data_IF_769107326454
#
_entry.id   IF_769107326454
#
_cell.length_a   1.000
_cell.length_b   1.000
_cell.length_c   1.000
_cell.angle_alpha   90.00
_cell.angle_beta   90.00
_cell.angle_gamma   90.00
#
_symmetry.space_group_name_H-M   'P 1'
#
loop_
_entity.id
_entity.type
_entity.pdbx_description
1 polymer ?
#
# COMPACT_ATOMS: atom_id res chain seq x y z
N UNK A 1 8.00 12.01 28.49
CA UNK A 1 9.03 11.06 26.90
C UNK A 1 8.70 12.37 25.99
N UNK A 2 9.39 12.17 24.83
CA UNK A 2 9.37 12.73 23.47
C UNK A 2 9.16 11.79 22.52
N UNK A 3 8.75 12.31 21.62
CA UNK A 3 8.09 11.72 20.24
C UNK A 3 8.88 12.61 19.66
N UNK A 4 10.08 12.29 18.66
CA UNK A 4 10.37 13.13 17.83
C UNK A 4 11.30 14.29 18.68
N UNK A 5 10.58 15.87 18.36
CA UNK A 5 10.72 16.97 18.70
C UNK A 5 9.63 17.49 20.03
N UNK A 6 8.70 16.28 20.31
CA UNK A 6 7.74 17.25 20.83
C UNK A 6 7.46 16.23 22.48
N UNK A 7 7.04 16.97 23.43
CA UNK A 7 7.16 16.42 24.97
C UNK A 7 5.72 16.02 24.66
N UNK A 8 5.59 14.65 25.47
CA UNK A 8 3.93 13.79 25.53
C UNK A 8 3.91 13.68 27.20
N UNK A 9 2.93 14.40 27.37
CA UNK A 9 2.24 14.15 29.05
C UNK A 9 2.18 12.93 29.42
N UNK A 10 2.02 12.15 30.83
CA UNK A 10 1.53 10.28 31.02
C UNK A 10 0.20 10.74 30.52
N UNK A 11 -0.60 10.96 30.60
CA UNK A 11 -2.09 10.97 30.11
C UNK A 11 -2.48 10.75 28.45
N UNK A 12 -1.42 11.19 27.68
CA UNK A 12 -1.03 11.24 26.28
C UNK A 12 -0.62 9.87 26.27
N UNK A 13 0.30 9.70 26.70
CA UNK A 13 1.37 8.29 27.39
C UNK A 13 0.43 7.31 26.99
N UNK A 14 -0.71 7.00 28.38
CA UNK A 14 -1.50 6.19 28.60
C UNK A 14 -2.57 5.60 27.53
N UNK A 15 -3.18 6.88 27.10
CA UNK A 15 -4.04 6.87 25.77
C UNK A 15 -2.78 6.34 24.51
N UNK A 16 -1.83 6.42 24.21
CA UNK A 16 -1.47 5.61 23.06
C UNK A 16 -0.87 4.37 23.24
N UNK A 17 -1.03 4.25 24.62
CA UNK A 17 -0.10 2.53 24.83
C UNK A 17 -1.55 1.86 25.05
N UNK A 18 -2.86 2.47 25.25
CA UNK A 18 -4.39 1.74 24.79
C UNK A 18 -4.73 1.71 23.88
N UNK A 19 -4.05 2.42 22.89
CA UNK A 19 -4.69 2.48 21.73
C UNK A 19 -3.76 0.97 20.87
N UNK A 20 -2.53 1.55 21.37
CA UNK A 20 -1.19 0.00 20.59
C UNK A 20 -2.07 -0.92 21.31
N UNK A 21 -2.72 -0.77 22.35
CA UNK A 21 -3.73 -2.66 23.06
C UNK A 21 -4.17 -3.09 22.20
N UNK A 22 -5.05 -1.93 21.98
CA UNK A 22 -6.52 -2.10 21.16
C UNK A 22 -6.05 -2.97 19.85
N UNK A 23 -5.30 -2.11 18.99
CA UNK A 23 -4.36 -2.63 17.78
C UNK A 23 -4.18 -3.44 17.59
N UNK A 24 -3.33 -3.88 18.40
CA UNK A 24 -2.65 -5.56 19.03
C UNK A 24 -3.93 -6.50 19.04
N UNK A 25 -4.75 -5.97 19.61
CA UNK A 25 -5.84 -7.40 20.03
C UNK A 25 -6.92 -7.68 18.71
N UNK A 26 -7.27 -5.97 18.53
CA UNK A 26 -8.30 -6.42 16.91
C UNK A 26 -7.81 -6.95 15.94
N UNK A 27 -6.23 -6.71 15.22
CA UNK A 27 -5.98 -6.74 14.33
C UNK A 27 -4.79 -8.02 14.33
N UNK A 28 -4.79 -7.91 15.21
CA UNK A 28 -3.53 -10.02 15.68
C UNK A 28 -2.20 -9.19 15.58
N UNK A 29 -1.87 -7.45 15.57
CA UNK A 29 -0.69 -7.06 15.44
C UNK A 29 0.29 -7.32 16.50
N UNK A 30 1.66 -7.88 16.21
CA UNK A 30 2.84 -7.03 17.09
C UNK A 30 2.86 -5.66 17.98
N UNK A 31 3.15 -5.81 19.15
CA UNK A 31 3.57 -4.40 19.86
C UNK A 31 4.56 -3.80 18.84
N UNK A 32 5.52 -4.44 18.42
CA UNK A 32 6.43 -2.90 17.46
C UNK A 32 5.60 -3.03 15.73
N UNK A 33 4.70 -3.62 15.44
CA UNK A 33 3.81 -3.15 13.91
C UNK A 33 2.74 -2.28 14.27
N UNK A 34 2.21 -2.44 15.74
CA UNK A 34 1.58 -1.36 16.25
C UNK A 34 1.53 -0.24 16.45
N UNK A 35 2.82 -0.36 17.23
CA UNK A 35 3.58 1.21 17.76
C UNK A 35 3.80 1.78 16.33
N UNK A 36 4.58 1.37 15.49
CA UNK A 36 4.80 1.99 13.72
C UNK A 36 3.72 2.37 13.36
N UNK A 37 2.98 2.03 13.13
CA UNK A 37 1.38 2.25 12.86
C UNK A 37 1.01 3.50 13.46
N UNK A 38 1.11 3.60 14.73
CA UNK A 38 0.80 5.00 15.87
C UNK A 38 1.71 6.04 15.68
N UNK A 39 2.89 5.34 15.13
CA UNK A 39 4.35 6.94 15.08
C UNK A 39 3.76 7.14 13.86
N UNK A 40 3.45 6.68 12.61
CA UNK A 40 3.40 7.24 11.17
C UNK A 40 1.79 7.90 11.23
N UNK A 41 1.12 7.81 12.19
CA UNK A 41 -0.39 8.26 11.39
C UNK A 41 -0.79 9.52 12.19
N UNK A 42 -1.80 9.75 11.45
CA UNK A 42 -2.79 10.97 11.96
C UNK A 42 -2.82 11.76 13.57
N UNK A 43 -2.48 10.26 14.37
CA UNK A 43 -2.94 10.57 15.47
C UNK A 43 -2.16 11.17 16.59
N UNK A 44 -0.66 11.01 16.03
CA UNK A 44 0.45 12.17 16.21
C UNK A 44 0.15 13.49 16.50
N UNK A 45 0.10 13.74 15.68
CA UNK A 45 -0.33 15.60 15.51
C UNK A 45 -1.62 16.12 16.13
N UNK A 46 -2.25 14.98 16.17
CA UNK A 46 -3.87 15.42 16.67
C UNK A 46 -4.03 15.22 18.11
N UNK A 47 -3.24 14.62 18.89
CA UNK A 47 -2.54 14.72 20.03
C UNK A 47 -1.76 15.93 20.42
N UNK A 48 -1.26 16.58 19.77
CA UNK A 48 -0.10 18.13 19.85
C UNK A 48 -1.00 18.48 19.92
N UNK A 49 -1.86 18.65 19.16
CA UNK A 49 -2.08 20.08 18.62
C UNK A 49 -3.80 20.27 19.48
N UNK A 50 -4.68 19.00 19.78
CA UNK A 50 -5.88 19.05 20.66
C UNK A 50 -5.94 18.08 21.58
N UNK A 51 -5.13 18.22 23.11
CA UNK A 51 -5.35 16.61 23.65
C UNK A 51 -5.88 16.61 24.08
N UNK A 52 -6.95 17.53 24.55
CA UNK A 52 -8.37 17.26 25.85
C UNK A 52 -9.48 16.96 25.02
N UNK A 53 -9.65 17.20 23.45
CA UNK A 53 -10.70 16.61 22.37
C UNK A 53 -10.03 15.05 22.46
N UNK A 54 -9.20 14.74 21.74
CA UNK A 54 -8.51 13.59 21.33
C UNK A 54 -7.86 12.47 22.58
N UNK A 55 -8.55 12.70 23.57
CA UNK A 55 -7.94 11.96 24.53
C UNK A 55 -9.43 11.70 25.56
N UNK A 56 -10.56 12.65 24.96
CA UNK A 56 -12.07 12.17 25.24
C UNK A 56 -12.63 11.18 23.60
N UNK A 57 -11.74 10.93 22.58
CA UNK A 57 -12.58 10.44 21.55
C UNK A 57 -12.43 9.13 21.41
N UNK A 58 -13.22 8.45 21.13
CA UNK A 58 -13.41 6.84 21.21
C UNK A 58 -12.05 6.21 20.32
N UNK A 59 -11.41 5.68 21.41
CA UNK A 59 -10.45 4.65 21.35
C UNK A 59 -10.05 3.91 19.46
N UNK A 60 -11.33 2.76 19.98
CA UNK A 60 -11.33 1.85 18.91
C UNK A 60 -11.51 2.74 17.73
N UNK A 61 -12.61 3.95 17.61
CA UNK A 61 -12.41 4.75 15.99
C UNK A 61 -11.23 4.84 15.49
N UNK A 62 -10.21 5.45 16.04
CA UNK A 62 -8.92 5.69 16.07
C UNK A 62 -7.76 4.71 15.66
N UNK A 63 -8.46 3.04 16.40
CA UNK A 63 -7.37 2.40 15.92
C UNK A 63 -8.19 1.82 14.70
N UNK A 64 -9.23 1.97 14.68
CA UNK A 64 -9.72 1.57 12.97
C UNK A 64 -9.22 2.32 12.05
N UNK A 65 -9.30 3.56 11.93
CA UNK A 65 -9.22 4.90 11.01
C UNK A 65 -7.27 4.43 10.83
N UNK A 66 -6.41 4.27 11.94
CA UNK A 66 -4.80 4.26 11.45
C UNK A 66 -4.67 2.46 10.93
N UNK A 67 -5.71 1.83 11.22
CA UNK A 67 -5.26 0.47 10.60
C UNK A 67 -5.44 0.68 8.96
N UNK A 68 -6.87 1.21 8.48
CA UNK A 68 -7.21 0.90 7.61
C UNK A 68 -6.70 2.14 6.73
N UNK A 69 -6.27 3.36 7.16
CA UNK A 69 -5.28 4.37 6.56
C UNK A 69 -3.59 3.56 6.21
N UNK A 70 -3.30 2.62 7.10
CA UNK A 70 -1.97 2.11 7.22
C UNK A 70 -2.30 0.77 5.99
N UNK A 71 -3.52 0.32 5.57
CA UNK A 71 -3.55 -0.58 4.50
C UNK A 71 -3.54 -0.14 3.94
N UNK A 72 -4.36 1.13 3.32
CA UNK A 72 -4.34 1.51 2.40
C UNK A 72 -3.17 2.10 1.42
N UNK A 73 -1.91 2.74 2.68
CA UNK A 73 -0.44 2.90 1.96
C UNK A 73 0.12 2.00 1.99
N UNK A 74 -0.14 0.64 1.84
CA UNK A 74 0.40 -0.38 1.27
C UNK A 74 -0.36 -0.97 -0.03
N UNK A 75 -0.94 0.07 -0.77
CA UNK A 75 -1.47 -0.24 -1.85
C UNK A 75 -0.52 -0.31 -2.91
N UNK A 76 -0.20 -0.64 -3.84
CA UNK A 76 0.64 -0.51 -4.99
C UNK A 76 -0.01 1.06 -5.88
N UNK A 77 0.25 2.00 -6.67
CA UNK A 77 0.30 2.46 -7.20
C UNK A 77 -0.76 2.13 -8.22
N UNK A 78 -1.01 1.53 -8.91
CA UNK A 78 -1.71 0.66 -9.95
C UNK A 78 -2.83 0.49 -9.15
N UNK A 79 -2.90 -0.05 -7.81
CA UNK A 79 -4.47 -0.31 -7.20
C UNK A 79 -5.07 1.05 -7.07
N UNK A 80 -4.30 1.80 -6.52
CA UNK A 80 -4.90 3.04 -6.26
C UNK A 80 -5.30 3.98 -7.39
N UNK A 81 -5.14 3.90 -8.43
CA UNK A 81 -5.40 4.47 -9.61
C UNK A 81 -6.40 3.77 -10.24
N UNK A 82 -6.54 2.54 -10.06
CA UNK A 82 -7.97 1.85 -10.58
C UNK A 82 -8.95 2.22 -9.88
N UNK A 83 -9.01 1.92 -8.50
CA UNK A 83 -9.84 2.45 -7.10
C UNK A 83 -10.23 3.41 -7.69
N UNK A 84 -9.23 4.71 -7.74
CA UNK A 84 -9.67 6.20 -7.57
C UNK A 84 -10.68 6.37 -9.03
N UNK A 85 -10.20 5.41 -10.29
CA UNK A 85 -10.90 5.39 -11.32
C UNK A 85 -12.31 4.52 -11.56
N UNK A 86 -12.74 3.99 -10.36
CA UNK A 86 -13.78 3.38 -10.27
C UNK A 86 -13.84 2.13 -11.17
N UNK A 87 -12.40 1.44 -11.07
CA UNK A 87 -12.38 0.06 -11.71
C UNK A 87 -12.37 -1.07 -10.49
N UNK A 88 -12.82 -1.26 -9.96
CA UNK A 88 -13.07 -2.53 -9.14
C UNK A 88 -13.25 -3.40 -9.36
N UNK A 89 -12.44 -4.39 -8.80
CA UNK A 89 -12.32 -5.97 -9.43
C UNK A 89 -11.71 -6.13 -10.72
N UNK A 90 -10.84 -5.19 -11.48
CA UNK A 90 -10.12 -5.29 -12.73
C UNK A 90 -9.05 -6.12 -12.30
N UNK A 91 -8.24 -7.04 -12.91
CA UNK A 91 -7.49 -7.91 -12.37
C UNK A 91 -5.92 -6.79 -13.13
N UNK A 92 -5.12 -7.37 -11.86
CA UNK A 92 -3.99 -6.45 -12.09
C UNK A 92 -2.78 -7.29 -11.79
N UNK A 93 -1.44 -7.05 -11.80
CA UNK A 93 -0.43 -7.58 -11.39
C UNK A 93 -0.11 -7.59 -9.90
N UNK A 94 0.18 -8.10 -9.05
CA UNK A 94 0.61 -8.15 -7.46
C UNK A 94 1.84 -8.57 -7.17
N UNK A 95 2.53 -9.52 -7.53
CA UNK A 95 3.92 -10.23 -7.57
C UNK A 95 4.24 -10.89 -8.73
N UNK A 96 5.11 -10.04 -9.77
CA UNK A 96 5.89 -9.04 -8.91
C UNK A 96 4.69 -7.86 -9.77
N UNK A 97 4.54 -6.49 -9.04
CA UNK A 97 3.17 -5.50 -9.47
C UNK A 97 3.49 -4.94 -10.53
N UNK A 98 4.66 -4.74 -11.32
CA UNK A 98 5.01 -4.34 -12.32
C UNK A 98 4.49 -2.68 -12.55
N UNK A 99 4.16 -1.77 -11.66
CA UNK A 99 3.63 -0.92 -10.98
C UNK A 99 3.89 0.08 -11.92
N UNK A 100 5.52 0.41 -12.17
CA UNK A 100 5.64 1.75 -13.51
C UNK A 100 6.08 1.40 -14.61
N UNK A 101 5.17 -0.29 -15.18
CA UNK A 101 5.23 -0.49 -16.34
C UNK A 101 3.44 -0.88 -16.88
N UNK A 102 2.62 -0.33 -15.85
CA UNK A 102 1.43 0.18 -15.72
C UNK A 102 0.94 1.04 -16.95
N UNK A 103 0.11 1.00 -17.82
CA UNK A 103 -0.09 2.27 -18.98
C UNK A 103 -1.71 2.76 -18.51
N UNK A 104 -2.49 1.73 -17.90
CA UNK A 104 -3.92 2.35 -18.15
C UNK A 104 -4.87 0.75 -18.42
N UNK A 105 -5.87 1.26 -18.68
CA UNK A 105 -7.29 0.64 -19.17
C UNK A 105 -7.58 0.35 -20.69
N UNK A 106 -8.07 -0.54 -21.44
CA UNK A 106 -8.64 -0.96 -22.65
C UNK A 106 -10.15 -0.42 -22.00
N UNK A 107 -10.68 -0.55 -23.44
CA UNK A 107 -12.08 -0.48 -23.67
C UNK A 107 -13.30 -1.73 -23.23
N UNK A 108 -12.35 -2.63 -22.90
CA UNK A 108 -13.51 -3.90 -22.31
C UNK A 108 -13.06 -3.74 -21.10
N UNK A 109 -11.79 -2.82 -20.11
CA UNK A 109 -11.84 -2.94 -18.78
C UNK A 109 -10.55 -3.05 -17.89
N UNK A 110 -9.60 -3.74 -18.99
CA UNK A 110 -8.75 -4.32 -18.50
C UNK A 110 -7.47 -3.88 -18.30
N UNK A 111 -6.30 -4.11 -17.46
CA UNK A 111 -5.17 -3.88 -17.25
C UNK A 111 -4.41 -3.30 -18.38
N UNK A 112 -3.54 -2.12 -18.73
CA UNK A 112 -2.80 -2.78 -20.30
C UNK A 112 -1.46 -2.26 -19.70
N UNK A 113 -0.32 -2.98 -19.66
CA UNK A 113 1.33 -3.32 -19.19
C UNK A 113 1.68 -2.78 -20.12
N UNK A 114 3.52 -2.36 -20.33
CA UNK A 114 4.06 -2.16 -21.06
C UNK A 114 5.44 -2.82 -21.64
N UNK A 115 5.46 -4.37 -22.37
CA UNK A 115 6.37 -5.36 -21.96
C UNK A 115 8.25 -4.87 -21.98
N UNK A 116 8.55 -3.88 -22.46
CA UNK A 116 9.72 -3.32 -21.86
C UNK A 116 10.17 -3.02 -21.04
N UNK A 117 8.93 -2.23 -20.44
CA UNK A 117 8.89 -1.24 -18.39
C UNK A 117 8.66 -2.86 -17.87
N UNK A 118 7.87 -3.39 -17.98
CA UNK A 118 8.07 -4.83 -17.19
C UNK A 118 9.15 -5.80 -16.99
N UNK A 119 10.00 -5.69 -18.26
CA UNK A 119 11.71 -6.11 -18.25
C UNK A 119 12.11 -4.89 -17.51
N UNK A 120 12.19 -3.91 -17.71
CA UNK A 120 12.77 -3.16 -16.57
C UNK A 120 13.00 -2.89 -15.40
N UNK A 121 11.43 -3.60 -14.99
CA UNK A 121 11.33 -3.41 -13.58
C UNK A 121 11.73 -4.81 -12.79
N UNK A 122 11.67 -5.59 -13.50
CA UNK A 122 12.39 -7.00 -13.11
C UNK A 122 14.04 -6.85 -12.87
N UNK A 123 15.05 -6.40 -14.11
CA UNK A 123 16.23 -6.03 -13.83
C UNK A 123 16.82 -4.99 -13.10
N UNK A 124 15.48 -4.18 -12.53
CA UNK A 124 15.97 -3.04 -11.24
C UNK A 124 15.54 -3.63 -10.03
N UNK A 125 14.35 -4.38 -9.89
CA UNK A 125 14.13 -4.54 -8.47
C UNK A 125 14.45 -5.91 -8.13
N UNK A 126 14.24 -7.03 -9.03
CA UNK A 126 14.63 -8.72 -8.78
C UNK A 126 16.14 -9.15 -9.02
N UNK A 127 16.76 -8.31 -9.67
CA UNK A 127 18.03 -8.63 -10.29
C UNK A 127 18.71 -9.54 -10.61
N UNK A 128 17.60 -9.38 -12.05
CA UNK A 128 17.79 -10.48 -12.70
C UNK A 128 18.22 -9.82 -14.45
N UNK A 129 18.92 -10.57 -15.00
CA UNK A 129 19.67 -10.03 -16.23
C UNK A 129 17.87 -9.80 -16.90
N UNK A 130 18.22 -9.16 -18.61
CA UNK A 130 17.66 -8.71 -19.71
C UNK A 130 16.78 -10.00 -20.35
N UNK A 131 17.90 -11.27 -19.98
CA UNK A 131 17.27 -12.45 -20.87
C UNK A 131 16.62 -13.25 -19.88
N UNK A 132 16.88 -13.15 -18.73
CA UNK A 132 15.90 -13.57 -17.19
C UNK A 132 14.88 -13.18 -17.56
N UNK A 133 14.49 -12.14 -17.07
CA UNK A 133 13.14 -11.21 -16.83
C UNK A 133 12.26 -11.31 -18.58
N UNK A 134 12.93 -11.51 -19.57
CA UNK A 134 11.72 -11.88 -21.10
C UNK A 134 11.67 -13.24 -20.60
N UNK A 135 12.22 -14.07 -20.35
CA UNK A 135 11.82 -15.74 -20.15
C UNK A 135 11.09 -15.79 -18.94
N UNK A 136 11.16 -15.22 -17.54
CA UNK A 136 10.60 -15.13 -16.68
C UNK A 136 9.53 -14.12 -17.01
N UNK A 137 8.62 -13.39 -17.66
CA UNK A 137 7.65 -12.96 -18.01
C UNK A 137 7.03 -13.56 -19.09
N UNK A 138 7.69 -14.12 -19.88
CA UNK A 138 6.94 -14.62 -21.33
C UNK A 138 6.90 -16.36 -20.76
N UNK A 139 7.02 -16.94 -19.54
CA UNK A 139 6.48 -18.04 -19.11
C UNK A 139 5.44 -17.75 -17.95
N UNK A 140 5.47 -16.37 -17.40
CA UNK A 140 4.51 -16.29 -16.26
C UNK A 140 3.66 -15.00 -16.05
N UNK A 141 3.66 -14.54 -17.28
CA UNK A 141 2.62 -13.36 -17.37
C UNK A 141 1.84 -13.17 -18.68
N UNK A 142 2.34 -14.24 -20.03
CA UNK A 142 1.50 -14.14 -20.86
C UNK A 142 0.46 -15.28 -21.59
N UNK A 143 0.11 -15.87 -20.26
CA UNK A 143 -0.87 -17.21 -20.46
C UNK A 143 -1.90 -16.32 -20.44
N UNK A 144 -3.05 -16.62 -20.93
CA UNK A 144 -4.76 -16.19 -20.96
C UNK A 144 -5.09 -16.16 -20.02
N UNK A 145 -5.84 -15.46 -19.36
CA UNK A 145 -7.03 -15.49 -18.31
C UNK A 145 -8.30 -14.07 -18.85
N UNK A 146 -9.07 -14.87 -18.65
CA UNK A 146 -10.54 -13.45 -18.93
C UNK A 146 -10.49 -12.19 -17.66
N UNK A 147 -10.77 -11.02 -18.75
CA UNK A 147 -10.21 -10.30 -17.72
C UNK A 147 -8.94 -10.09 -17.69
N UNK A 148 -8.05 -10.72 -17.79
CA UNK A 148 -6.82 -10.92 -16.51
C UNK A 148 -5.92 -9.34 -17.85
N UNK A 149 -4.72 -9.12 -17.78
CA UNK A 149 -4.09 -7.90 -17.54
C UNK A 149 -3.64 -8.06 -19.30
N UNK A 150 -3.44 -7.18 -20.02
CA UNK A 150 -2.82 -7.16 -21.49
C UNK A 150 -1.59 -6.09 -21.36
N UNK A 151 -0.67 -7.36 -22.19
CA UNK A 151 0.74 -6.65 -22.25
C UNK A 151 0.82 -6.23 -23.83
N UNK A 152 1.28 -5.04 -23.48
CA UNK A 152 1.56 -4.51 -24.78
C UNK A 152 2.94 -4.15 -25.22
N UNK A 153 3.18 -4.77 -26.50
CA UNK A 153 4.59 -5.05 -26.83
C UNK A 153 4.21 -3.64 -28.43
N UNK A 154 5.80 -2.61 -27.60
CA UNK A 154 5.42 -1.51 -29.04
C UNK A 154 6.46 -1.87 -29.48
N UNK A 155 5.98 -1.73 -30.92
CA UNK A 155 6.58 -2.14 -32.63
C UNK A 155 7.34 -0.58 -32.75
N UNK A 156 8.53 -1.02 -33.38
CA UNK A 156 9.62 0.20 -33.33
C UNK A 156 10.11 0.12 -35.05
N UNK A 157 9.62 1.38 -35.35
CA UNK A 157 10.02 1.74 -36.95
C UNK A 157 11.51 1.50 -37.63
#
# INVERSE_FOLDING_TARGET
KIIGSVKITMDEKDYLMALKDVLKRKYSLSGEDAADMILSSYIISLIVLYPEETLHDDIEVHADNIYEDHQASKKTKTERLLLEAGYEGTIFFTNPSYEDAFLGISSDDRAIYDYEKMVESLVNHEDMTEDEAREFIDYNATFYIEGGPIILYRLEE
#
